data_IF_533546245050
#
_entry.id   IF_533546245050
#
_cell.length_a   1.000
_cell.length_b   1.000
_cell.length_c   1.000
_cell.angle_alpha   90.00
_cell.angle_beta   90.00
_cell.angle_gamma   90.00
#
_symmetry.space_group_name_H-M   'P 1'
#
loop_
_entity.id
_entity.type
_entity.pdbx_description
1 polymer ?
2 water ?
#
# COMPACT_ATOMS: atom_id res chain seq x y z
N UNK A 1 -1.58 11.04 -6.45
CA UNK A 1 -2.48 12.12 -5.99
C UNK A 1 -3.85 11.95 -6.65
N UNK A 2 -4.06 12.28 -7.95
CA UNK A 2 -5.34 11.98 -8.63
C UNK A 2 -5.53 10.47 -8.86
N UNK A 3 -4.46 9.78 -9.26
CA UNK A 3 -4.40 8.32 -9.32
C UNK A 3 -4.79 7.64 -8.00
N UNK A 4 -4.25 8.18 -6.90
CA UNK A 4 -4.50 7.74 -5.54
C UNK A 4 -5.91 8.02 -5.09
N UNK A 5 -6.38 9.27 -5.30
CA UNK A 5 -7.71 9.67 -4.87
C UNK A 5 -8.72 8.73 -5.54
N UNK A 6 -8.49 8.38 -6.80
CA UNK A 6 -9.35 7.49 -7.54
C UNK A 6 -9.46 6.12 -6.87
N UNK A 7 -8.30 5.47 -6.67
CA UNK A 7 -8.18 4.23 -5.94
C UNK A 7 -8.91 4.24 -4.60
N UNK A 8 -8.80 5.31 -3.82
CA UNK A 8 -9.49 5.36 -2.52
C UNK A 8 -11.01 5.40 -2.71
N UNK A 9 -11.47 6.21 -3.66
CA UNK A 9 -12.87 6.34 -4.04
C UNK A 9 -13.46 4.98 -4.39
N UNK A 10 -12.68 4.24 -5.19
CA UNK A 10 -13.11 2.97 -5.73
C UNK A 10 -13.25 1.93 -4.63
N UNK A 11 -12.33 1.97 -3.69
CA UNK A 11 -12.31 1.06 -2.58
C UNK A 11 -13.52 1.31 -1.72
N UNK A 12 -13.75 2.59 -1.38
CA UNK A 12 -14.88 2.96 -0.53
C UNK A 12 -16.13 2.40 -1.18
N UNK A 13 -16.29 2.65 -2.48
CA UNK A 13 -17.58 2.49 -3.10
C UNK A 13 -17.76 1.03 -3.52
N UNK A 14 -16.77 0.46 -4.20
CA UNK A 14 -16.97 -0.77 -4.98
C UNK A 14 -16.12 -2.00 -4.55
N UNK A 15 -15.34 -1.95 -3.48
CA UNK A 15 -14.52 -3.08 -3.09
C UNK A 15 -14.94 -3.52 -1.70
N UNK A 16 -15.10 -4.85 -1.57
CA UNK A 16 -15.49 -5.47 -0.31
C UNK A 16 -14.64 -6.73 -0.14
N UNK A 17 -14.63 -7.26 1.08
CA UNK A 17 -13.96 -8.48 1.43
C UNK A 17 -15.06 -9.53 1.42
N UNK A 18 -14.73 -10.67 0.85
CA UNK A 18 -15.61 -11.78 0.63
C UNK A 18 -14.94 -13.07 1.11
N UNK A 19 -15.65 -13.90 1.90
CA UNK A 19 -15.08 -15.16 2.36
C UNK A 19 -15.76 -16.34 1.63
N UNK A 20 -14.95 -17.34 1.25
CA UNK A 20 -15.37 -18.58 0.61
C UNK A 20 -14.80 -19.78 1.37
N UNK A 21 -15.16 -21.00 0.90
CA UNK A 21 -14.43 -22.24 1.18
C UNK A 21 -12.95 -21.95 1.37
N UNK A 22 -12.38 -21.30 0.31
CA UNK A 22 -10.96 -21.04 0.15
C UNK A 22 -10.38 -19.85 0.95
N UNK A 23 -11.14 -19.02 1.69
CA UNK A 23 -10.55 -17.95 2.50
C UNK A 23 -11.15 -16.57 2.10
N UNK A 24 -10.63 -15.47 2.69
CA UNK A 24 -11.04 -14.14 2.33
C UNK A 24 -10.34 -13.71 1.03
N UNK A 25 -11.00 -12.79 0.34
CA UNK A 25 -10.48 -12.25 -0.91
C UNK A 25 -11.00 -10.84 -1.08
N UNK A 26 -10.20 -9.99 -1.75
CA UNK A 26 -10.71 -8.71 -2.19
C UNK A 26 -11.69 -8.99 -3.33
N UNK A 27 -12.88 -8.36 -3.32
CA UNK A 27 -13.84 -8.53 -4.37
C UNK A 27 -14.28 -7.18 -4.90
N UNK A 28 -14.38 -7.07 -6.21
CA UNK A 28 -14.92 -5.87 -6.80
C UNK A 28 -16.41 -6.03 -7.15
N UNK A 29 -17.21 -5.11 -6.69
CA UNK A 29 -18.54 -4.88 -7.23
C UNK A 29 -18.52 -3.98 -8.46
N UNK A 30 -19.17 -4.44 -9.54
CA UNK A 30 -19.12 -3.79 -10.83
C UNK A 30 -20.38 -2.99 -11.18
N UNK A 31 -21.55 -3.62 -11.03
CA UNK A 31 -22.85 -2.99 -11.18
C UNK A 31 -23.95 -3.85 -10.52
N UNK A 32 -25.04 -3.20 -10.13
CA UNK A 32 -26.24 -3.92 -9.75
C UNK A 32 -25.83 -4.90 -8.66
N UNK A 33 -25.94 -6.20 -8.98
CA UNK A 33 -25.76 -7.30 -8.06
C UNK A 33 -24.60 -8.19 -8.51
N UNK A 34 -23.79 -7.69 -9.47
CA UNK A 34 -22.70 -8.40 -10.12
C UNK A 34 -21.35 -7.93 -9.54
N UNK A 35 -20.43 -8.90 -9.43
CA UNK A 35 -19.13 -8.77 -8.78
C UNK A 35 -18.19 -9.82 -9.33
N UNK A 36 -16.85 -9.61 -9.16
CA UNK A 36 -15.86 -10.50 -9.71
C UNK A 36 -14.88 -10.88 -8.62
N UNK A 37 -14.30 -12.05 -8.80
CA UNK A 37 -13.32 -12.63 -7.91
C UNK A 37 -12.42 -13.50 -8.74
N UNK A 38 -11.23 -13.85 -8.21
CA UNK A 38 -10.40 -14.89 -8.78
C UNK A 38 -11.18 -16.20 -8.85
N UNK A 39 -11.10 -16.87 -9.99
CA UNK A 39 -11.69 -18.17 -10.15
C UNK A 39 -11.22 -19.12 -9.04
N UNK A 40 -9.98 -19.02 -8.57
CA UNK A 40 -9.46 -19.99 -7.62
C UNK A 40 -10.02 -19.78 -6.22
N UNK A 41 -10.82 -18.72 -6.02
CA UNK A 41 -11.49 -18.48 -4.76
C UNK A 41 -12.69 -19.40 -4.60
N UNK A 42 -13.16 -19.88 -5.76
CA UNK A 42 -14.01 -21.09 -5.83
C UNK A 42 -15.33 -20.85 -5.13
N UNK A 43 -16.01 -19.71 -5.41
CA UNK A 43 -17.16 -19.31 -4.61
C UNK A 43 -18.27 -20.37 -4.67
N UNK A 44 -18.96 -20.58 -3.54
CA UNK A 44 -20.01 -21.60 -3.49
C UNK A 44 -21.40 -21.12 -3.92
N UNK A 45 -22.42 -21.47 -3.13
CA UNK A 45 -23.81 -21.07 -3.30
C UNK A 45 -24.07 -19.86 -2.43
N UNK A 46 -23.14 -19.54 -1.53
CA UNK A 46 -23.22 -18.31 -0.77
C UNK A 46 -21.79 -17.84 -0.47
N UNK A 47 -21.70 -16.55 -0.08
CA UNK A 47 -20.42 -15.93 0.18
C UNK A 47 -20.62 -14.96 1.32
N UNK A 48 -19.67 -14.86 2.26
CA UNK A 48 -19.83 -13.87 3.33
C UNK A 48 -19.25 -12.55 2.85
N UNK A 49 -19.90 -11.43 3.16
CA UNK A 49 -19.56 -10.11 2.67
C UNK A 49 -19.73 -9.14 3.82
N UNK A 50 -18.59 -8.75 4.41
CA UNK A 50 -18.57 -7.77 5.49
C UNK A 50 -19.55 -8.29 6.55
N UNK A 51 -19.26 -9.49 7.08
CA UNK A 51 -20.06 -10.09 8.15
C UNK A 51 -21.22 -10.98 7.70
N UNK A 52 -21.81 -10.75 6.51
CA UNK A 52 -23.15 -11.24 6.22
C UNK A 52 -23.13 -12.37 5.18
N UNK A 53 -23.92 -13.41 5.38
CA UNK A 53 -24.04 -14.47 4.38
C UNK A 53 -24.98 -13.95 3.28
N UNK A 54 -24.59 -14.20 2.04
CA UNK A 54 -25.25 -13.65 0.89
C UNK A 54 -25.36 -14.78 -0.12
N UNK A 55 -26.59 -15.01 -0.62
CA UNK A 55 -26.82 -16.09 -1.55
C UNK A 55 -26.29 -15.66 -2.93
N UNK A 56 -25.51 -16.56 -3.55
CA UNK A 56 -25.01 -16.49 -4.92
C UNK A 56 -26.02 -17.16 -5.85
N UNK A 57 -26.63 -16.36 -6.71
CA UNK A 57 -27.47 -16.88 -7.79
C UNK A 57 -26.56 -17.55 -8.83
N UNK A 58 -26.05 -16.81 -9.84
CA UNK A 58 -25.17 -17.38 -10.87
C UNK A 58 -23.69 -17.17 -10.51
N UNK A 59 -22.82 -18.07 -11.01
CA UNK A 59 -21.37 -17.96 -10.90
C UNK A 59 -20.74 -18.39 -12.23
N UNK A 60 -20.26 -17.42 -13.02
CA UNK A 60 -19.62 -17.67 -14.30
C UNK A 60 -18.10 -17.50 -14.21
N UNK A 61 -17.33 -18.59 -14.41
CA UNK A 61 -15.88 -18.57 -14.52
C UNK A 61 -15.46 -18.33 -15.95
N UNK A 62 -14.86 -17.16 -16.26
CA UNK A 62 -14.50 -16.73 -17.61
C UNK A 62 -13.38 -17.60 -18.23
N UNK A 63 -13.59 -18.00 -19.52
CA UNK A 63 -12.59 -18.58 -20.41
C UNK A 63 -12.56 -17.79 -21.75
N UNK A 64 -11.52 -17.98 -22.56
CA UNK A 64 -11.41 -17.32 -23.87
C UNK A 64 -12.14 -18.20 -24.86
N UNK A 65 -12.16 -17.79 -26.14
CA UNK A 65 -12.85 -18.60 -27.13
C UNK A 65 -12.14 -19.96 -27.32
N UNK A 66 -10.89 -20.16 -26.88
CA UNK A 66 -10.24 -21.48 -26.86
C UNK A 66 -10.61 -22.37 -25.64
N UNK A 67 -11.47 -21.91 -24.70
CA UNK A 67 -11.62 -22.59 -23.40
C UNK A 67 -10.44 -22.53 -22.41
N UNK A 68 -9.43 -21.67 -22.61
CA UNK A 68 -8.41 -21.37 -21.63
C UNK A 68 -9.05 -20.49 -20.56
N UNK A 69 -8.81 -20.83 -19.31
CA UNK A 69 -9.30 -20.04 -18.19
C UNK A 69 -8.66 -18.63 -18.17
N UNK A 70 -9.44 -17.56 -17.98
CA UNK A 70 -8.95 -16.22 -17.69
C UNK A 70 -8.75 -15.86 -16.22
N UNK A 71 -9.06 -16.79 -15.32
CA UNK A 71 -8.87 -16.69 -13.89
C UNK A 71 -9.82 -15.68 -13.26
N UNK A 72 -10.95 -15.36 -13.89
CA UNK A 72 -11.90 -14.41 -13.31
C UNK A 72 -13.22 -15.13 -13.26
N UNK A 73 -14.04 -14.82 -12.25
CA UNK A 73 -15.37 -15.35 -12.12
C UNK A 73 -16.32 -14.21 -11.72
N UNK A 74 -17.41 -14.18 -12.46
CA UNK A 74 -18.52 -13.30 -12.21
C UNK A 74 -19.52 -14.04 -11.35
N UNK A 75 -20.06 -13.32 -10.36
CA UNK A 75 -21.07 -13.85 -9.48
C UNK A 75 -22.20 -12.84 -9.37
N UNK A 76 -23.43 -13.33 -9.61
CA UNK A 76 -24.65 -12.55 -9.38
C UNK A 76 -25.12 -12.99 -8.00
N UNK A 77 -25.61 -12.04 -7.22
CA UNK A 77 -25.87 -12.18 -5.80
C UNK A 77 -27.33 -11.89 -5.48
N UNK A 78 -27.92 -12.70 -4.58
CA UNK A 78 -29.26 -12.43 -4.04
C UNK A 78 -29.14 -11.33 -2.99
N UNK A 79 -29.35 -10.06 -3.43
CA UNK A 79 -29.20 -8.91 -2.55
C UNK A 79 -29.99 -7.70 -3.10
N UNK A 80 -30.37 -6.87 -2.13
CA UNK A 80 -31.18 -5.68 -2.35
C UNK A 80 -30.26 -4.51 -2.73
N UNK A 81 -29.10 -4.45 -2.07
CA UNK A 81 -28.12 -3.39 -2.26
C UNK A 81 -27.63 -3.44 -3.72
N UNK A 82 -27.49 -2.27 -4.35
CA UNK A 82 -26.91 -2.14 -5.70
C UNK A 82 -25.51 -1.49 -5.58
N UNK A 83 -24.58 -1.85 -6.48
CA UNK A 83 -23.27 -1.22 -6.53
C UNK A 83 -23.28 -0.07 -7.51
N UNK A 84 -22.55 0.99 -7.12
CA UNK A 84 -22.19 2.03 -8.07
C UNK A 84 -21.72 1.38 -9.37
N UNK A 85 -22.25 1.80 -10.50
CA UNK A 85 -21.95 1.14 -11.75
C UNK A 85 -20.57 1.64 -12.12
N UNK A 86 -19.58 0.75 -12.31
CA UNK A 86 -18.25 1.19 -12.79
C UNK A 86 -17.88 0.54 -14.12
N UNK A 87 -18.85 0.10 -14.87
CA UNK A 87 -18.59 -0.33 -16.23
C UNK A 87 -17.93 0.75 -17.08
N UNK A 88 -18.41 2.02 -17.11
CA UNK A 88 -17.69 3.10 -17.83
C UNK A 88 -16.19 3.17 -17.48
N UNK A 89 -15.84 2.85 -16.22
CA UNK A 89 -14.46 2.89 -15.82
C UNK A 89 -13.68 1.66 -16.22
N UNK A 90 -14.30 0.63 -16.81
CA UNK A 90 -13.53 -0.54 -17.14
C UNK A 90 -13.28 -0.37 -18.60
N UNK A 91 -12.05 -0.53 -19.08
CA UNK A 91 -11.73 -0.19 -20.44
C UNK A 91 -12.32 -1.24 -21.37
N UNK A 92 -12.50 -0.89 -22.66
CA UNK A 92 -12.99 -1.81 -23.67
C UNK A 92 -11.88 -2.77 -24.07
N UNK A 93 -10.62 -2.32 -23.98
CA UNK A 93 -9.45 -3.13 -24.36
C UNK A 93 -8.45 -3.25 -23.20
N UNK A 94 -7.68 -4.34 -23.25
CA UNK A 94 -6.65 -4.60 -22.29
C UNK A 94 -5.79 -3.34 -22.21
N UNK A 95 -5.68 -2.75 -21.01
CA UNK A 95 -4.98 -1.50 -20.80
C UNK A 95 -3.73 -1.63 -19.92
N UNK A 96 -2.62 -0.95 -20.31
CA UNK A 96 -1.41 -0.79 -19.49
C UNK A 96 -1.37 0.58 -18.85
N UNK A 97 -0.46 0.80 -17.91
CA UNK A 97 -0.34 2.06 -17.20
C UNK A 97 1.09 2.07 -16.69
N UNK A 98 1.61 3.27 -16.63
CA UNK A 98 2.85 3.53 -15.98
C UNK A 98 2.64 3.70 -14.48
N UNK A 99 1.41 4.02 -14.02
CA UNK A 99 1.23 4.37 -12.63
C UNK A 99 0.08 3.54 -12.08
N UNK A 100 0.31 2.23 -11.93
CA UNK A 100 -0.70 1.39 -11.30
C UNK A 100 -0.82 1.51 -9.79
N UNK A 101 -2.06 1.59 -9.27
CA UNK A 101 -2.34 1.22 -7.88
C UNK A 101 -3.09 -0.12 -7.72
N UNK A 102 -2.50 -1.02 -6.92
CA UNK A 102 -3.12 -2.28 -6.49
C UNK A 102 -3.90 -2.02 -5.23
N UNK A 103 -5.18 -2.38 -5.21
CA UNK A 103 -6.00 -2.18 -4.01
C UNK A 103 -6.31 -3.57 -3.43
N UNK A 104 -6.09 -3.67 -2.13
CA UNK A 104 -6.32 -4.89 -1.38
C UNK A 104 -7.19 -4.53 -0.19
N UNK A 105 -8.15 -5.43 0.10
CA UNK A 105 -9.03 -5.21 1.24
C UNK A 105 -9.47 -6.53 1.88
N UNK A 106 -8.64 -7.04 2.78
CA UNK A 106 -8.99 -8.13 3.65
C UNK A 106 -8.67 -7.74 5.10
N UNK A 107 -9.00 -8.62 6.02
CA UNK A 107 -8.63 -8.45 7.42
C UNK A 107 -7.11 -8.40 7.62
N UNK A 108 -6.33 -9.12 6.79
CA UNK A 108 -4.87 -9.07 6.89
C UNK A 108 -4.37 -7.75 6.28
N UNK A 109 -4.91 -7.40 5.10
CA UNK A 109 -4.48 -6.25 4.33
C UNK A 109 -5.65 -5.29 4.17
N UNK A 110 -6.11 -4.59 5.23
CA UNK A 110 -7.33 -3.74 5.10
C UNK A 110 -7.05 -2.39 4.45
N UNK A 111 -7.83 -2.10 3.40
CA UNK A 111 -7.83 -0.79 2.75
C UNK A 111 -6.43 -0.27 2.48
N UNK A 112 -5.70 -1.11 1.81
CA UNK A 112 -4.28 -1.01 1.63
C UNK A 112 -4.05 -0.71 0.14
N UNK A 113 -3.26 0.33 -0.16
CA UNK A 113 -3.06 0.88 -1.51
C UNK A 113 -1.58 0.77 -1.86
N UNK A 114 -1.27 0.00 -2.92
CA UNK A 114 0.09 -0.26 -3.28
C UNK A 114 0.32 0.27 -4.70
N UNK A 115 1.12 1.34 -4.84
CA UNK A 115 1.58 1.78 -6.15
C UNK A 115 2.71 0.88 -6.63
N UNK A 116 2.43 0.16 -7.72
CA UNK A 116 3.33 -0.88 -8.18
C UNK A 116 4.10 -0.37 -9.38
N UNK A 117 3.74 0.86 -9.81
CA UNK A 117 4.34 1.36 -11.04
C UNK A 117 3.77 0.76 -12.32
N UNK A 118 4.68 0.24 -13.11
CA UNK A 118 4.38 -0.19 -14.47
C UNK A 118 3.61 -1.51 -14.45
N UNK A 119 2.42 -1.53 -15.09
CA UNK A 119 1.67 -2.75 -15.33
C UNK A 119 1.74 -3.01 -16.84
N UNK A 120 2.36 -4.12 -17.24
CA UNK A 120 2.59 -4.39 -18.64
C UNK A 120 1.83 -5.65 -19.04
N UNK A 121 1.55 -5.74 -20.35
CA UNK A 121 0.89 -6.88 -20.94
C UNK A 121 1.91 -7.95 -21.21
N UNK A 122 1.55 -9.18 -20.82
CA UNK A 122 2.36 -10.37 -21.04
C UNK A 122 1.54 -11.44 -21.77
N UNK A 123 0.22 -11.22 -21.96
CA UNK A 123 -0.64 -12.18 -22.61
C UNK A 123 -0.50 -13.55 -21.93
N UNK A 124 0.06 -14.48 -22.72
CA UNK A 124 -0.10 -15.86 -22.34
C UNK A 124 0.92 -16.10 -21.24
N UNK A 125 0.39 -16.39 -20.04
CA UNK A 125 1.15 -16.94 -18.94
C UNK A 125 1.06 -18.48 -18.94
N UNK A 126 2.10 -19.18 -19.44
CA UNK A 126 2.16 -20.65 -19.54
C UNK A 126 2.96 -21.22 -18.38
N UNK A 127 2.39 -21.39 -17.18
CA UNK A 127 3.10 -22.13 -16.14
C UNK A 127 2.47 -23.52 -16.03
N UNK A 128 3.29 -24.51 -15.57
CA UNK A 128 2.98 -25.92 -15.79
C UNK A 128 2.21 -26.13 -17.12
N UNK A 129 1.18 -26.99 -17.05
CA UNK A 129 0.15 -27.00 -18.06
C UNK A 129 -0.79 -25.81 -17.92
N UNK A 130 -0.89 -25.26 -16.67
CA UNK A 130 -1.92 -24.30 -16.21
C UNK A 130 -1.68 -22.95 -16.88
N UNK A 131 -2.05 -22.88 -18.17
CA UNK A 131 -1.80 -21.74 -19.02
C UNK A 131 -2.93 -20.70 -18.74
N UNK A 132 -2.75 -19.40 -19.09
CA UNK A 132 -3.78 -18.37 -18.85
C UNK A 132 -3.58 -17.25 -19.89
N UNK A 133 -4.63 -16.50 -20.19
CA UNK A 133 -4.54 -15.46 -21.19
C UNK A 133 -4.92 -14.10 -20.62
N UNK A 134 -4.47 -13.08 -21.33
CA UNK A 134 -4.83 -11.72 -20.98
C UNK A 134 -4.30 -11.36 -19.60
N UNK A 135 -3.05 -11.80 -19.28
CA UNK A 135 -2.51 -11.43 -18.00
C UNK A 135 -1.78 -10.10 -18.05
N UNK A 136 -1.73 -9.42 -16.92
CA UNK A 136 -0.83 -8.29 -16.69
C UNK A 136 0.23 -8.67 -15.66
N UNK A 137 1.32 -7.89 -15.62
CA UNK A 137 2.46 -8.18 -14.76
C UNK A 137 2.98 -6.84 -14.26
N UNK A 138 3.53 -6.86 -13.06
CA UNK A 138 3.99 -5.66 -12.38
C UNK A 138 4.93 -6.12 -11.32
N UNK A 139 5.82 -5.24 -10.90
CA UNK A 139 6.68 -5.50 -9.73
C UNK A 139 5.89 -5.33 -8.43
N UNK A 140 5.85 -6.44 -7.67
CA UNK A 140 5.18 -6.52 -6.37
C UNK A 140 5.63 -7.82 -5.72
N UNK A 141 6.21 -7.78 -4.50
CA UNK A 141 6.38 -9.00 -3.70
C UNK A 141 5.08 -9.67 -3.19
N UNK A 142 4.57 -10.61 -4.01
CA UNK A 142 3.33 -11.32 -3.72
C UNK A 142 3.47 -12.30 -2.54
N UNK A 143 2.49 -12.33 -1.61
CA UNK A 143 2.14 -13.51 -0.79
C UNK A 143 0.76 -14.06 -1.22
N UNK A 144 -0.29 -13.82 -0.43
CA UNK A 144 -1.42 -14.74 -0.40
C UNK A 144 -2.63 -14.00 0.11
N UNK A 145 -3.79 -14.18 -0.57
CA UNK A 145 -4.99 -13.43 -0.26
C UNK A 145 -4.80 -11.91 -0.38
N UNK A 146 -3.74 -11.50 -1.12
CA UNK A 146 -3.74 -10.39 -2.07
C UNK A 146 -4.57 -10.73 -3.31
N UNK A 147 -4.72 -12.04 -3.56
CA UNK A 147 -5.71 -12.48 -4.51
C UNK A 147 -7.00 -11.69 -4.25
N UNK A 148 -7.51 -11.35 -5.45
CA UNK A 148 -8.66 -10.52 -5.69
C UNK A 148 -8.32 -9.04 -5.80
N UNK A 149 -7.07 -8.64 -5.48
CA UNK A 149 -6.75 -7.22 -5.48
C UNK A 149 -6.99 -6.53 -6.83
N UNK A 150 -7.31 -5.26 -6.76
CA UNK A 150 -7.74 -4.51 -7.92
C UNK A 150 -6.62 -3.56 -8.39
N UNK A 151 -6.30 -3.57 -9.68
CA UNK A 151 -5.37 -2.61 -10.28
C UNK A 151 -6.11 -1.39 -10.87
N UNK A 152 -5.72 -0.16 -10.45
CA UNK A 152 -6.21 1.09 -11.01
C UNK A 152 -5.09 1.94 -11.63
N UNK A 153 -5.49 2.72 -12.61
CA UNK A 153 -4.85 3.95 -12.99
C UNK A 153 -6.04 4.89 -13.07
N UNK A 154 -5.76 6.17 -13.19
CA UNK A 154 -6.75 7.21 -12.92
C UNK A 154 -7.91 7.00 -13.90
N UNK A 155 -9.14 6.88 -13.32
CA UNK A 155 -10.40 6.76 -14.06
C UNK A 155 -10.74 5.35 -14.56
N UNK A 156 -9.76 4.44 -14.55
CA UNK A 156 -9.88 3.10 -15.06
C UNK A 156 -9.53 2.05 -13.99
N UNK A 157 -10.37 1.03 -13.94
CA UNK A 157 -10.08 -0.27 -13.33
C UNK A 157 -9.70 -1.25 -14.43
N UNK A 158 -8.46 -1.72 -14.45
CA UNK A 158 -7.91 -2.46 -15.57
C UNK A 158 -7.62 -3.92 -15.24
N UNK A 159 -7.66 -4.35 -13.96
CA UNK A 159 -7.09 -5.67 -13.72
C UNK A 159 -7.45 -6.20 -12.36
N UNK A 160 -7.13 -7.49 -12.16
CA UNK A 160 -7.47 -8.18 -10.92
C UNK A 160 -6.38 -9.22 -10.64
N UNK A 161 -5.72 -9.04 -9.48
CA UNK A 161 -4.56 -9.80 -9.09
C UNK A 161 -5.00 -11.28 -8.90
N UNK A 162 -4.24 -12.25 -9.41
CA UNK A 162 -4.60 -13.66 -9.38
C UNK A 162 -3.38 -14.55 -9.19
N UNK A 163 -2.25 -13.97 -8.87
CA UNK A 163 -1.04 -14.76 -8.98
C UNK A 163 0.20 -13.94 -8.64
N UNK A 164 1.33 -14.64 -8.61
CA UNK A 164 2.55 -13.93 -8.30
C UNK A 164 3.70 -14.85 -7.90
N UNK A 165 4.77 -14.18 -7.44
CA UNK A 165 6.00 -14.82 -7.00
C UNK A 165 6.70 -13.77 -6.19
N UNK A 166 7.94 -14.11 -5.80
CA UNK A 166 8.69 -13.24 -4.91
C UNK A 166 8.76 -11.79 -5.33
N UNK A 167 8.76 -11.53 -6.64
CA UNK A 167 9.16 -10.23 -7.15
C UNK A 167 8.09 -9.60 -8.03
N UNK A 168 7.06 -10.36 -8.43
CA UNK A 168 6.11 -9.93 -9.45
C UNK A 168 4.70 -10.33 -9.06
N UNK A 169 3.73 -9.47 -9.33
CA UNK A 169 2.31 -9.85 -9.33
C UNK A 169 1.78 -10.13 -10.74
N UNK A 170 0.75 -10.97 -10.83
CA UNK A 170 0.07 -11.26 -12.07
C UNK A 170 -1.40 -10.94 -11.90
N UNK A 171 -1.94 -10.15 -12.85
CA UNK A 171 -3.35 -9.85 -12.83
C UNK A 171 -4.01 -10.42 -14.09
N UNK A 172 -5.33 -10.61 -14.01
CA UNK A 172 -6.20 -10.82 -15.15
C UNK A 172 -6.73 -9.45 -15.54
N UNK A 173 -6.60 -9.13 -16.82
CA UNK A 173 -7.08 -7.87 -17.34
C UNK A 173 -8.62 -7.89 -17.29
N UNK A 174 -9.21 -6.72 -17.14
CA UNK A 174 -10.63 -6.45 -17.30
C UNK A 174 -10.98 -5.66 -18.57
N UNK A 175 -12.04 -6.11 -19.27
CA UNK A 175 -12.60 -5.57 -20.51
C UNK A 175 -14.08 -5.33 -20.19
N UNK A 176 -14.64 -4.23 -20.65
CA UNK A 176 -16.02 -3.95 -20.36
C UNK A 176 -16.97 -5.07 -20.85
N UNK A 177 -16.66 -5.73 -21.99
CA UNK A 177 -17.46 -6.76 -22.65
C UNK A 177 -17.70 -8.00 -21.77
N UNK A 178 -16.89 -8.17 -20.73
CA UNK A 178 -17.11 -9.20 -19.74
C UNK A 178 -18.44 -9.01 -19.01
N UNK A 179 -18.98 -7.79 -18.96
CA UNK A 179 -20.27 -7.52 -18.38
C UNK A 179 -21.29 -7.19 -19.48
N UNK A 180 -22.51 -6.99 -18.99
CA UNK A 180 -23.66 -6.61 -19.78
C UNK A 180 -23.42 -5.22 -20.35
N UNK A 181 -24.09 -4.98 -21.49
CA UNK A 181 -24.18 -3.68 -22.12
C UNK A 181 -24.85 -2.67 -21.18
N UNK A 182 -24.62 -1.38 -21.46
CA UNK A 182 -24.89 -0.27 -20.55
C UNK A 182 -26.10 0.53 -21.09
N UNK B 2 8.71 -11.91 2.90
CA UNK B 2 7.61 -11.32 3.65
C UNK B 2 7.61 -9.80 3.78
N UNK B 3 8.44 -9.10 2.93
CA UNK B 3 8.68 -7.65 2.93
C UNK B 3 7.45 -6.82 3.35
N UNK B 4 6.31 -7.21 2.77
CA UNK B 4 5.04 -6.51 2.89
C UNK B 4 4.31 -6.82 4.19
N UNK B 5 4.33 -8.07 4.68
CA UNK B 5 3.71 -8.39 5.96
C UNK B 5 4.44 -7.61 7.05
N UNK B 6 5.79 -7.63 6.94
CA UNK B 6 6.63 -6.97 7.91
C UNK B 6 6.13 -5.54 8.13
N UNK B 7 5.93 -4.84 6.98
CA UNK B 7 5.51 -3.45 6.95
C UNK B 7 4.08 -3.29 7.46
N UNK B 8 3.19 -4.21 7.12
CA UNK B 8 1.79 -4.08 7.53
C UNK B 8 1.68 -4.21 9.03
N UNK B 9 2.27 -5.32 9.53
CA UNK B 9 2.33 -5.58 10.97
C UNK B 9 2.84 -4.34 11.70
N UNK B 10 3.95 -3.76 11.21
CA UNK B 10 4.56 -2.60 11.82
C UNK B 10 3.59 -1.43 11.77
N UNK B 11 2.97 -1.19 10.62
CA UNK B 11 2.07 -0.05 10.47
C UNK B 11 0.92 -0.08 11.48
N UNK B 12 0.39 -1.28 11.82
CA UNK B 12 -0.77 -1.37 12.68
C UNK B 12 -0.42 -0.81 14.06
N UNK B 13 0.60 -1.45 14.64
CA UNK B 13 0.98 -1.20 16.03
C UNK B 13 1.77 0.09 16.16
N UNK B 14 2.69 0.40 15.22
CA UNK B 14 3.76 1.38 15.47
C UNK B 14 3.70 2.64 14.62
N UNK B 15 2.72 2.77 13.71
CA UNK B 15 2.60 4.00 12.95
C UNK B 15 1.29 4.70 13.27
N UNK B 16 1.39 6.04 13.25
CA UNK B 16 0.32 6.95 13.61
C UNK B 16 0.48 8.16 12.69
N UNK B 17 -0.55 9.02 12.70
CA UNK B 17 -0.68 10.19 11.88
C UNK B 17 -0.59 11.34 12.86
N UNK B 18 0.06 12.43 12.44
CA UNK B 18 0.41 13.52 13.32
C UNK B 18 0.19 14.83 12.60
N UNK B 19 -0.49 15.78 13.25
CA UNK B 19 -0.71 17.10 12.66
C UNK B 19 0.11 18.14 13.47
N UNK B 20 0.72 19.11 12.77
CA UNK B 20 1.44 20.26 13.33
C UNK B 20 0.97 21.50 12.59
N UNK B 21 1.49 22.65 13.04
CA UNK B 21 1.41 23.89 12.30
C UNK B 21 1.65 23.66 10.81
N UNK B 22 2.62 22.77 10.46
CA UNK B 22 3.07 22.47 9.10
C UNK B 22 2.16 21.52 8.27
N UNK B 23 1.47 20.55 8.88
CA UNK B 23 0.50 19.73 8.16
C UNK B 23 0.55 18.32 8.73
N UNK B 24 0.06 17.33 7.94
CA UNK B 24 0.02 15.96 8.43
C UNK B 24 1.36 15.28 8.16
N UNK B 25 1.63 14.24 8.95
CA UNK B 25 2.89 13.53 8.87
C UNK B 25 2.62 12.10 9.32
N UNK B 26 3.21 11.12 8.62
CA UNK B 26 3.30 9.76 9.12
C UNK B 26 4.31 9.82 10.25
N UNK B 27 4.04 9.17 11.38
CA UNK B 27 4.89 9.22 12.56
C UNK B 27 5.17 7.81 13.08
N UNK B 28 6.43 7.50 13.29
CA UNK B 28 6.80 6.20 13.81
C UNK B 28 6.84 6.34 15.30
N UNK B 29 6.12 5.47 16.00
CA UNK B 29 6.30 5.28 17.42
C UNK B 29 7.28 4.14 17.69
N UNK B 30 8.25 4.43 18.60
CA UNK B 30 9.42 3.60 18.74
C UNK B 30 9.38 2.73 19.99
N UNK B 31 9.11 3.38 21.13
CA UNK B 31 8.97 2.78 22.45
C UNK B 31 8.33 3.81 23.40
N UNK B 32 7.64 3.27 24.42
CA UNK B 32 7.15 4.10 25.51
C UNK B 32 6.38 5.24 24.87
N UNK B 33 6.89 6.45 24.97
CA UNK B 33 6.16 7.62 24.53
C UNK B 33 7.04 8.45 23.60
N UNK B 34 8.06 7.79 22.97
CA UNK B 34 8.97 8.48 22.05
C UNK B 34 8.65 8.07 20.61
N UNK B 35 8.82 9.03 19.67
CA UNK B 35 8.39 8.92 18.29
C UNK B 35 9.20 9.89 17.44
N UNK B 36 9.23 9.68 16.10
CA UNK B 36 10.10 10.49 15.24
C UNK B 36 9.32 11.20 14.16
N UNK B 37 9.66 12.46 13.99
CA UNK B 37 9.15 13.28 12.91
C UNK B 37 10.31 13.82 12.12
N UNK B 38 10.07 14.21 10.85
CA UNK B 38 10.93 15.14 10.13
C UNK B 38 11.07 16.39 10.99
N UNK B 39 12.30 16.83 11.13
CA UNK B 39 12.53 18.07 11.82
C UNK B 39 11.70 19.19 11.19
N UNK B 40 11.50 19.20 9.86
CA UNK B 40 10.86 20.35 9.21
C UNK B 40 9.38 20.46 9.57
N UNK B 41 8.83 19.38 10.15
CA UNK B 41 7.44 19.35 10.59
C UNK B 41 7.21 20.30 11.75
N UNK B 42 8.31 20.61 12.48
CA UNK B 42 8.43 21.82 13.27
C UNK B 42 7.43 21.80 14.43
N UNK B 43 7.39 20.72 15.26
CA UNK B 43 6.31 20.51 16.22
C UNK B 43 6.29 21.53 17.36
N UNK B 44 5.12 22.15 17.64
CA UNK B 44 4.94 23.08 18.75
C UNK B 44 4.70 22.41 20.12
N UNK B 45 3.69 22.91 20.88
CA UNK B 45 3.52 22.59 22.31
C UNK B 45 2.71 21.30 22.45
N UNK B 46 1.71 21.17 21.57
CA UNK B 46 0.94 19.96 21.38
C UNK B 46 0.91 19.59 19.89
N UNK B 47 0.54 18.33 19.64
CA UNK B 47 0.60 17.67 18.34
C UNK B 47 -0.68 16.85 18.26
N UNK B 48 -1.40 16.91 17.12
CA UNK B 48 -2.62 16.12 17.01
C UNK B 48 -2.27 14.68 16.62
N UNK B 49 -2.80 13.68 17.34
CA UNK B 49 -2.63 12.27 17.02
C UNK B 49 -4.00 11.62 16.92
N UNK B 50 -4.32 11.02 15.76
CA UNK B 50 -5.45 10.12 15.62
C UNK B 50 -6.67 10.80 16.24
N UNK B 51 -7.00 12.01 15.71
CA UNK B 51 -8.11 12.80 16.20
C UNK B 51 -7.73 13.80 17.31
N UNK B 52 -7.00 13.34 18.36
CA UNK B 52 -6.95 14.00 19.66
C UNK B 52 -5.62 14.72 19.90
N UNK B 53 -5.70 15.86 20.62
CA UNK B 53 -4.55 16.68 20.94
C UNK B 53 -3.74 16.09 22.11
N UNK B 54 -2.40 16.09 21.98
CA UNK B 54 -1.49 15.46 22.92
C UNK B 54 -0.30 16.42 23.15
N UNK B 55 0.09 16.58 24.42
CA UNK B 55 1.13 17.52 24.79
C UNK B 55 2.51 16.86 24.65
N UNK B 56 3.44 17.72 24.21
CA UNK B 56 4.83 17.41 23.91
C UNK B 56 5.69 17.79 25.10
N UNK B 57 6.34 16.79 25.73
CA UNK B 57 7.34 16.98 26.76
C UNK B 57 8.60 17.60 26.15
N UNK B 58 9.57 16.75 25.71
CA UNK B 58 10.82 17.20 25.14
C UNK B 58 10.85 16.89 23.63
N UNK B 59 11.57 17.76 22.89
CA UNK B 59 11.72 17.71 21.45
C UNK B 59 13.18 17.96 21.09
N UNK B 60 13.94 16.88 20.83
CA UNK B 60 15.35 16.97 20.50
C UNK B 60 15.59 16.72 19.00
N UNK B 61 16.02 17.75 18.26
CA UNK B 61 16.47 17.67 16.88
C UNK B 61 17.87 17.07 16.75
N UNK B 62 18.01 15.88 16.16
CA UNK B 62 19.27 15.17 16.00
C UNK B 62 20.18 15.82 14.97
N UNK B 63 21.49 15.59 15.17
CA UNK B 63 22.60 16.20 14.41
C UNK B 63 23.78 15.24 14.45
N UNK B 64 24.68 15.24 13.46
CA UNK B 64 25.79 14.30 13.41
C UNK B 64 26.92 14.84 14.29
N UNK B 65 28.08 14.16 14.30
CA UNK B 65 29.26 14.64 15.01
C UNK B 65 29.67 16.05 14.59
N UNK B 66 29.44 16.40 13.31
CA UNK B 66 29.63 17.75 12.79
C UNK B 66 28.53 18.78 13.12
N UNK B 67 27.46 18.48 13.89
CA UNK B 67 26.35 19.43 14.07
C UNK B 67 25.58 19.84 12.79
N UNK B 68 25.57 18.95 11.77
CA UNK B 68 24.66 19.07 10.65
C UNK B 68 23.43 18.26 11.04
N UNK B 69 22.29 18.95 10.88
CA UNK B 69 20.96 18.40 10.95
C UNK B 69 20.78 17.09 10.17
N UNK B 70 20.39 16.05 10.91
CA UNK B 70 20.00 14.73 10.45
C UNK B 70 18.57 14.68 9.86
N UNK B 71 17.82 15.75 10.06
CA UNK B 71 16.42 15.91 9.71
C UNK B 71 15.49 14.97 10.50
N UNK B 72 15.90 14.51 11.67
CA UNK B 72 15.01 13.86 12.61
C UNK B 72 14.80 14.78 13.83
N UNK B 73 13.61 14.65 14.42
CA UNK B 73 13.28 15.15 15.73
C UNK B 73 12.61 14.00 16.46
N UNK B 74 13.31 13.39 17.45
CA UNK B 74 12.69 12.61 18.52
C UNK B 74 11.81 13.52 19.41
N UNK B 75 10.62 13.02 19.76
CA UNK B 75 9.72 13.67 20.69
C UNK B 75 9.21 12.65 21.68
N UNK B 76 9.04 13.16 22.92
CA UNK B 76 8.39 12.50 24.03
C UNK B 76 7.01 13.17 24.22
N UNK B 77 6.01 12.30 24.46
CA UNK B 77 4.60 12.68 24.58
C UNK B 77 4.02 12.26 25.94
N UNK B 78 3.10 13.11 26.46
CA UNK B 78 2.37 12.83 27.70
C UNK B 78 1.26 11.79 27.44
N UNK B 79 1.52 10.49 27.75
CA UNK B 79 0.61 9.42 27.31
C UNK B 79 0.81 8.09 28.06
N UNK B 80 -0.35 7.47 28.32
CA UNK B 80 -0.49 6.28 29.15
C UNK B 80 -0.27 5.06 28.25
N UNK B 81 -0.90 5.07 27.05
CA UNK B 81 -0.69 4.02 26.06
C UNK B 81 0.78 4.15 25.62
N UNK B 82 1.47 3.00 25.53
CA UNK B 82 2.90 2.94 25.24
C UNK B 82 3.06 2.21 23.89
N UNK B 83 3.96 2.71 23.03
CA UNK B 83 4.20 2.09 21.73
C UNK B 83 4.88 0.76 21.95
N UNK B 84 4.56 -0.24 21.12
CA UNK B 84 5.41 -1.43 21.14
C UNK B 84 6.89 -0.97 21.04
N UNK B 85 7.78 -1.52 21.86
CA UNK B 85 9.21 -1.21 21.70
C UNK B 85 9.73 -1.94 20.46
N UNK B 86 10.20 -1.19 19.43
CA UNK B 86 10.80 -1.80 18.23
C UNK B 86 12.25 -1.36 18.01
N UNK B 87 12.89 -0.75 19.00
CA UNK B 87 14.34 -0.57 18.94
C UNK B 87 15.09 -1.84 18.51
N UNK B 88 14.69 -3.06 18.91
CA UNK B 88 15.32 -4.26 18.35
C UNK B 88 15.24 -4.41 16.83
N UNK B 89 14.23 -3.82 16.19
CA UNK B 89 14.07 -3.91 14.74
C UNK B 89 14.99 -2.96 13.97
N UNK B 90 15.31 -1.84 14.59
CA UNK B 90 16.23 -0.85 14.05
C UNK B 90 17.65 -1.36 14.15
N UNK B 91 18.45 -1.31 13.06
CA UNK B 91 19.81 -1.84 13.11
C UNK B 91 20.70 -0.87 13.87
N UNK B 92 21.85 -1.37 14.32
CA UNK B 92 22.87 -0.57 14.99
C UNK B 92 23.62 0.31 13.99
N UNK B 93 23.73 -0.18 12.74
CA UNK B 93 24.31 0.55 11.63
C UNK B 93 23.28 0.94 10.57
N UNK B 94 23.52 2.10 9.97
CA UNK B 94 22.91 2.50 8.71
C UNK B 94 22.89 1.30 7.77
N UNK B 95 21.68 0.90 7.34
CA UNK B 95 21.54 -0.33 6.53
C UNK B 95 20.91 -0.04 5.17
N UNK B 96 21.36 -0.73 4.11
CA UNK B 96 20.79 -0.65 2.76
C UNK B 96 19.95 -1.89 2.49
N UNK B 97 19.24 -1.92 1.36
CA UNK B 97 18.36 -3.03 1.07
C UNK B 97 18.08 -3.01 -0.43
N UNK B 98 17.86 -4.22 -0.96
CA UNK B 98 17.39 -4.40 -2.32
C UNK B 98 15.89 -4.20 -2.41
N UNK B 99 15.18 -4.05 -1.27
CA UNK B 99 13.75 -4.30 -1.19
C UNK B 99 13.10 -3.43 -0.15
N UNK B 100 13.10 -2.12 -0.40
CA UNK B 100 12.48 -1.20 0.55
C UNK B 100 10.95 -1.16 0.41
N UNK B 101 10.31 -0.92 1.56
CA UNK B 101 8.91 -0.52 1.58
C UNK B 101 8.78 0.80 2.31
N UNK B 102 8.05 1.74 1.70
CA UNK B 102 7.83 3.07 2.23
C UNK B 102 6.42 3.03 2.75
N UNK B 103 6.23 3.36 4.02
CA UNK B 103 4.92 3.25 4.63
C UNK B 103 4.43 4.67 4.93
N UNK B 104 3.28 5.05 4.37
CA UNK B 104 2.69 6.38 4.56
C UNK B 104 1.24 6.22 4.97
N UNK B 105 0.80 7.11 5.86
CA UNK B 105 -0.54 7.05 6.42
C UNK B 105 -0.97 8.43 6.89
N UNK B 106 -1.58 9.20 5.99
CA UNK B 106 -2.13 10.49 6.29
C UNK B 106 -3.53 10.53 5.70
N UNK B 107 -4.25 11.61 5.98
CA UNK B 107 -5.61 11.72 5.46
C UNK B 107 -5.52 11.93 3.95
N UNK B 108 -4.40 12.48 3.42
CA UNK B 108 -4.22 12.57 1.96
C UNK B 108 -3.83 11.22 1.35
N UNK B 109 -2.95 10.45 2.00
CA UNK B 109 -2.44 9.19 1.52
C UNK B 109 -2.71 8.15 2.60
N UNK B 110 -3.97 7.70 2.80
CA UNK B 110 -4.27 6.69 3.81
C UNK B 110 -3.73 5.35 3.38
N UNK B 111 -3.11 4.61 4.33
CA UNK B 111 -2.73 3.22 4.10
C UNK B 111 -1.97 3.00 2.80
N UNK B 112 -0.99 3.87 2.53
CA UNK B 112 -0.13 3.71 1.38
C UNK B 112 1.13 2.92 1.76
N UNK B 113 1.39 1.81 1.08
CA UNK B 113 2.63 1.03 1.17
C UNK B 113 3.29 0.99 -0.20
N UNK B 114 4.48 1.62 -0.35
CA UNK B 114 5.12 1.70 -1.66
C UNK B 114 6.42 0.88 -1.66
N UNK B 115 6.56 -0.11 -2.55
CA UNK B 115 7.81 -0.83 -2.69
C UNK B 115 8.77 -0.06 -3.57
N UNK B 116 9.87 0.43 -2.99
CA UNK B 116 10.67 1.44 -3.66
C UNK B 116 11.92 0.84 -4.29
N UNK B 117 12.04 -0.47 -4.11
CA UNK B 117 13.17 -1.21 -4.60
C UNK B 117 14.40 -0.98 -3.72
N UNK B 118 15.51 -0.66 -4.37
CA UNK B 118 16.80 -0.52 -3.71
C UNK B 118 16.85 0.82 -2.98
N UNK B 119 17.28 0.74 -1.74
CA UNK B 119 17.56 1.91 -0.89
C UNK B 119 19.06 1.94 -0.67
N UNK B 120 19.72 3.01 -1.14
CA UNK B 120 21.16 3.13 -0.97
C UNK B 120 21.50 4.32 -0.07
N UNK B 121 22.70 4.22 0.52
CA UNK B 121 23.27 5.27 1.34
C UNK B 121 24.02 6.25 0.43
N UNK B 122 23.85 7.55 0.70
CA UNK B 122 24.41 8.64 -0.11
C UNK B 122 25.17 9.68 0.71
N UNK B 123 25.34 9.47 2.02
CA UNK B 123 25.95 10.46 2.87
C UNK B 123 25.25 11.82 2.80
N UNK B 124 25.98 12.81 2.39
CA UNK B 124 25.51 14.16 2.59
C UNK B 124 24.59 14.49 1.44
N UNK B 125 23.41 15.01 1.74
CA UNK B 125 22.53 15.62 0.80
C UNK B 125 22.60 17.13 0.98
N UNK B 126 23.27 17.83 0.05
CA UNK B 126 23.52 19.27 0.17
C UNK B 126 22.76 20.09 -0.85
N UNK B 127 21.43 20.12 -0.92
CA UNK B 127 20.81 21.27 -1.60
C UNK B 127 21.06 22.56 -0.81
N UNK B 128 21.00 23.72 -1.51
CA UNK B 128 21.45 25.02 -1.05
C UNK B 128 22.75 24.90 -0.23
N UNK B 129 22.86 25.74 0.79
CA UNK B 129 23.72 25.44 1.91
C UNK B 129 23.11 24.35 2.80
N UNK B 130 21.82 24.01 2.59
CA UNK B 130 20.93 23.34 3.54
C UNK B 130 21.23 21.85 3.51
N UNK B 131 22.27 21.46 4.28
CA UNK B 131 22.77 20.08 4.24
C UNK B 131 22.02 19.09 5.18
N UNK B 132 22.14 17.77 4.90
CA UNK B 132 21.51 16.73 5.71
C UNK B 132 22.43 15.50 5.68
N UNK B 133 22.59 14.86 6.82
CA UNK B 133 23.64 13.84 6.91
C UNK B 133 23.00 12.44 7.01
N UNK B 134 23.79 11.45 6.60
CA UNK B 134 23.40 10.06 6.59
C UNK B 134 22.06 9.82 5.89
N UNK B 135 21.95 10.35 4.67
CA UNK B 135 20.72 10.18 3.92
C UNK B 135 20.71 8.85 3.16
N UNK B 136 19.51 8.35 2.91
CA UNK B 136 19.27 7.26 1.97
C UNK B 136 18.49 7.77 0.76
N UNK B 137 18.52 7.00 -0.33
CA UNK B 137 17.93 7.37 -1.60
C UNK B 137 17.29 6.12 -2.18
N UNK B 138 16.16 6.31 -2.88
CA UNK B 138 15.40 5.23 -3.50
C UNK B 138 14.70 5.82 -4.72
N UNK B 139 14.76 5.03 -5.79
CA UNK B 139 14.37 5.43 -7.13
C UNK B 139 12.89 5.08 -7.19
N UNK B 140 12.06 5.92 -6.58
CA UNK B 140 10.62 5.86 -6.75
C UNK B 140 10.06 7.27 -6.64
N UNK B 141 9.06 7.64 -7.47
CA UNK B 141 8.37 8.94 -7.40
C UNK B 141 7.97 9.46 -6.03
N UNK B 142 8.17 10.77 -5.79
CA UNK B 142 7.85 11.42 -4.52
C UNK B 142 6.84 12.55 -4.71
N UNK B 143 6.01 12.71 -3.68
CA UNK B 143 4.97 13.72 -3.53
C UNK B 143 5.18 14.35 -2.16
N UNK B 144 4.62 15.55 -2.00
CA UNK B 144 4.30 16.06 -0.68
C UNK B 144 3.17 15.22 -0.06
N UNK B 145 3.18 15.21 1.28
CA UNK B 145 2.29 14.43 2.13
C UNK B 145 2.97 13.15 2.59
N UNK B 146 4.13 12.82 1.96
CA UNK B 146 4.86 11.60 2.23
C UNK B 146 5.94 11.79 3.29
N UNK B 147 6.27 13.06 3.59
CA UNK B 147 7.28 13.34 4.62
C UNK B 147 6.82 12.70 5.92
N UNK B 148 7.73 11.97 6.53
CA UNK B 148 7.43 11.17 7.68
C UNK B 148 7.32 9.68 7.36
N UNK B 149 7.11 9.30 6.11
CA UNK B 149 6.97 7.88 5.86
C UNK B 149 8.13 7.03 6.40
N UNK B 150 7.89 5.75 6.66
CA UNK B 150 8.90 4.90 7.23
C UNK B 150 9.41 3.96 6.15
N UNK B 151 10.70 3.63 6.24
CA UNK B 151 11.28 2.72 5.28
C UNK B 151 11.60 1.44 6.01
N UNK B 152 11.23 0.29 5.42
CA UNK B 152 11.43 -1.02 6.00
C UNK B 152 12.02 -1.91 4.94
N UNK B 153 12.85 -2.86 5.40
CA UNK B 153 13.13 -4.08 4.68
C UNK B 153 12.66 -5.15 5.64
N UNK B 154 12.84 -6.43 5.26
CA UNK B 154 12.35 -7.55 6.06
C UNK B 154 13.03 -7.47 7.43
N UNK B 155 12.24 -7.43 8.49
CA UNK B 155 12.74 -7.43 9.86
C UNK B 155 13.16 -6.07 10.40
N UNK B 156 13.64 -5.15 9.54
CA UNK B 156 14.30 -3.95 10.02
C UNK B 156 13.55 -2.69 9.57
N UNK B 157 13.49 -1.69 10.47
CA UNK B 157 13.09 -0.32 10.16
C UNK B 157 14.34 0.54 9.96
N UNK B 158 14.59 1.00 8.74
CA UNK B 158 15.91 1.45 8.35
C UNK B 158 15.97 2.93 8.02
N UNK B 159 14.83 3.63 7.93
CA UNK B 159 14.91 5.03 7.52
C UNK B 159 13.58 5.71 7.67
N UNK B 160 13.59 7.04 7.59
CA UNK B 160 12.38 7.84 7.53
C UNK B 160 12.45 8.90 6.37
N UNK B 161 11.42 8.95 5.54
CA UNK B 161 11.37 9.73 4.33
C UNK B 161 11.35 11.20 4.72
N UNK B 162 12.09 12.10 4.04
CA UNK B 162 12.16 13.51 4.42
C UNK B 162 12.22 14.44 3.24
N UNK B 163 12.14 13.86 2.04
CA UNK B 163 12.07 14.69 0.86
C UNK B 163 12.05 13.86 -0.42
N UNK B 164 12.08 14.56 -1.56
CA UNK B 164 12.33 13.93 -2.84
C UNK B 164 12.25 14.92 -3.99
N UNK B 165 12.05 14.38 -5.20
CA UNK B 165 11.98 15.18 -6.41
C UNK B 165 11.19 14.51 -7.49
N UNK B 166 10.34 13.55 -7.14
CA UNK B 166 9.44 13.22 -8.25
C UNK B 166 9.99 12.14 -9.20
N UNK B 167 11.28 11.79 -9.11
CA UNK B 167 11.72 10.45 -9.48
C UNK B 167 12.37 9.70 -8.32
N UNK B 168 12.70 10.42 -7.21
CA UNK B 168 13.51 9.87 -6.15
C UNK B 168 13.07 10.30 -4.78
N UNK B 169 13.20 9.39 -3.81
CA UNK B 169 12.95 9.74 -2.41
C UNK B 169 14.24 9.88 -1.61
N UNK B 170 14.20 10.71 -0.55
CA UNK B 170 15.30 10.79 0.39
C UNK B 170 14.82 10.46 1.79
N UNK B 171 15.51 9.53 2.45
CA UNK B 171 15.28 9.27 3.86
C UNK B 171 16.48 9.68 4.75
N UNK B 172 16.20 10.11 5.98
CA UNK B 172 17.15 10.02 7.10
C UNK B 172 17.30 8.58 7.62
N UNK B 173 18.55 8.11 7.71
CA UNK B 173 18.79 6.75 8.17
C UNK B 173 18.42 6.64 9.67
N UNK B 174 18.22 5.40 10.13
CA UNK B 174 17.85 5.16 11.52
C UNK B 174 18.85 4.19 12.16
N UNK B 175 19.30 4.48 13.40
CA UNK B 175 20.27 3.66 14.16
C UNK B 175 19.66 3.36 15.53
N UNK B 176 19.94 2.17 16.10
CA UNK B 176 19.52 1.92 17.49
C UNK B 176 20.05 2.98 18.49
N UNK B 177 21.30 3.46 18.22
CA UNK B 177 22.10 4.31 19.11
C UNK B 177 21.44 5.65 19.37
N UNK B 178 20.52 6.01 18.49
CA UNK B 178 19.74 7.22 18.61
C UNK B 178 18.82 7.18 19.80
N UNK B 179 18.55 6.00 20.42
CA UNK B 179 17.59 5.90 21.53
C UNK B 179 18.11 5.26 22.83
N UNK B 180 19.41 5.05 22.97
CA UNK B 180 19.94 4.24 24.05
C UNK B 180 21.20 4.91 24.61
#
# INVERSE_FOLDING_TARGET
>A
GPGFDYAVAMAKRNIVTATTSKGEFTMLGVHDNVAILPTHASPGESIVIDGKEVEILDAKALEDQAGTNLEITIITLKRNEKFRDIRPHIPTQITETNDGVLIVNTSKYPNMYVPVGAVTEQGYLNLGGRQTARTLMYNFPTRAGQCGGVITCTGKVIGMHVGGNGSHGFAAALKRSYFTQSQ
>B
GPGFDYAVAMAKRNIVTATTSKGEFTMLGVHDNVAILPTHASPGESIVIDGKEVEILDAKALEDQAGTNLEITIITLKRNEKFRDIRPHIPTQITETNDGVLIVNTSKYPNMYVPVGAVTEQGYLNLGGRQTARTLMYNFPTRAGQCGGVITCTGKVIGMHVGGNGSHGFAAALKRSYFTQSQ
#
